data_IF_632114229445
#
_entry.id   IF_632114229445
#
_cell.length_a   1.000
_cell.length_b   1.000
_cell.length_c   1.000
_cell.angle_alpha   90.00
_cell.angle_beta   90.00
_cell.angle_gamma   90.00
#
_symmetry.space_group_name_H-M   'P 1'
#
loop_
_entity.id
_entity.type
_entity.pdbx_description
1 polymer ?
#
# COMPACT_ATOMS: atom_id res chain seq x y z
N UNK A 1 -5.54 6.39 -29.56
CA UNK A 1 -4.01 6.77 -29.34
C UNK A 1 -3.55 6.01 -28.16
N UNK A 2 -4.51 6.35 -27.31
CA UNK A 2 -3.82 6.51 -25.80
C UNK A 2 -3.42 4.93 -25.41
N UNK A 3 -4.42 3.86 -26.00
CA UNK A 3 -3.67 2.62 -25.31
C UNK A 3 -2.14 2.11 -26.32
N UNK A 4 -2.18 2.92 -27.22
CA UNK A 4 -0.63 2.36 -27.81
C UNK A 4 0.59 3.22 -27.09
N UNK A 5 0.29 4.21 -27.02
CA UNK A 5 1.71 5.04 -25.73
C UNK A 5 2.12 4.48 -24.64
N UNK A 6 1.09 3.37 -23.75
CA UNK A 6 1.02 2.63 -22.74
C UNK A 6 1.73 1.49 -22.98
N UNK A 7 1.07 0.60 -23.85
CA UNK A 7 2.20 -0.30 -24.41
C UNK A 7 3.65 -0.09 -24.85
N UNK A 8 3.95 1.08 -25.36
CA UNK A 8 5.41 1.57 -25.23
C UNK A 8 5.99 1.71 -24.26
N UNK A 9 5.21 2.21 -23.28
CA UNK A 9 5.81 2.77 -21.45
C UNK A 9 6.07 1.65 -20.64
N UNK A 10 5.35 0.54 -21.07
CA UNK A 10 5.64 -0.84 -20.87
C UNK A 10 6.36 -1.64 -21.63
N UNK A 11 6.88 -1.53 -22.54
CA UNK A 11 8.35 -2.15 -23.49
C UNK A 11 9.29 -1.43 -22.79
N UNK A 12 9.14 -0.12 -22.53
CA UNK A 12 10.49 0.70 -22.06
C UNK A 12 10.75 0.06 -20.67
N UNK A 13 9.67 0.16 -20.03
CA UNK A 13 9.59 0.24 -18.44
C UNK A 13 10.39 -1.45 -18.15
N UNK A 14 10.26 -2.08 -18.90
CA UNK A 14 10.22 -3.75 -18.56
C UNK A 14 11.64 -4.23 -18.13
N UNK A 15 12.49 -3.72 -18.73
CA UNK A 15 14.19 -3.79 -18.29
C UNK A 15 14.06 -3.22 -16.97
N UNK A 16 13.74 -2.18 -17.12
CA UNK A 16 13.62 -1.79 -15.41
C UNK A 16 12.95 -2.29 -14.15
N UNK A 17 12.14 -2.84 -14.66
CA UNK A 17 11.12 -3.90 -13.91
C UNK A 17 11.40 -4.99 -13.50
N UNK A 18 12.08 -5.72 -14.34
CA UNK A 18 13.20 -6.90 -14.15
C UNK A 18 14.13 -6.59 -13.46
N UNK A 19 15.23 -5.41 -13.79
CA UNK A 19 16.40 -5.30 -13.03
C UNK A 19 16.09 -5.03 -11.62
N UNK A 20 15.03 -4.53 -11.19
CA UNK A 20 14.57 -4.16 -10.36
C UNK A 20 13.75 -5.75 -9.16
N UNK A 21 13.13 -6.43 -10.03
CA UNK A 21 12.91 -7.81 -9.70
C UNK A 21 14.37 -8.71 -9.08
N UNK A 22 15.18 -8.79 -9.55
CA UNK A 22 16.48 -9.49 -9.69
C UNK A 22 17.17 -8.83 -8.38
N UNK A 23 17.21 -7.45 -8.18
CA UNK A 23 17.79 -7.02 -6.73
C UNK A 23 17.23 -6.95 -6.05
N UNK A 24 15.76 -6.63 -6.36
CA UNK A 24 14.82 -7.14 -4.73
C UNK A 24 15.16 -8.70 -4.45
N UNK A 25 15.23 -9.67 -5.17
CA UNK A 25 15.19 -11.24 -5.01
C UNK A 25 16.54 -11.02 -3.75
N UNK A 26 17.84 -10.47 -4.27
CA UNK A 26 18.67 -10.30 -3.63
C UNK A 26 18.63 -9.51 -2.07
N UNK A 27 18.16 -8.11 -2.20
CA UNK A 27 17.51 -7.61 -1.10
C UNK A 27 16.04 -7.46 -0.73
N UNK A 28 15.52 -8.25 -0.13
CA UNK A 28 14.23 -8.05 -0.42
C UNK A 28 13.22 -6.92 0.69
N UNK A 29 14.29 -5.93 1.70
CA UNK A 29 14.06 -5.12 1.82
C UNK A 29 13.67 -3.51 1.10
N UNK A 30 14.31 -4.27 -0.56
CA UNK A 30 13.78 -2.86 -1.39
C UNK A 30 12.67 -3.22 -2.28
N UNK A 31 12.04 -4.44 -2.27
CA UNK A 31 10.56 -4.78 -2.46
C UNK A 31 9.26 -4.18 -1.29
N UNK A 32 10.22 -4.13 -0.25
CA UNK A 32 8.82 -3.70 0.94
C UNK A 32 9.16 -2.58 0.50
N UNK A 33 10.29 -1.66 0.62
CA UNK A 33 10.41 -0.26 0.18
C UNK A 33 9.29 0.17 -0.96
N UNK A 34 9.69 -0.31 -1.76
CA UNK A 34 8.39 -0.10 -3.30
C UNK A 34 7.09 -0.58 -3.08
N UNK A 35 6.48 -1.25 -2.47
CA UNK A 35 5.48 -1.55 -1.63
C UNK A 35 5.22 -0.25 -0.58
N UNK A 36 5.74 -0.29 0.20
CA UNK A 36 4.85 0.75 0.52
C UNK A 36 5.26 2.51 0.80
N UNK A 37 5.85 2.56 -0.58
CA UNK A 37 5.70 3.76 -0.87
C UNK A 37 4.72 3.93 -2.23
N UNK A 38 4.26 2.06 -2.71
CA UNK A 38 2.76 2.27 -3.10
C UNK A 38 1.42 2.33 -2.61
N UNK A 39 2.09 1.86 -0.70
CA UNK A 39 1.23 1.54 -0.42
C UNK A 39 0.52 3.02 0.47
N UNK A 40 1.23 3.89 0.60
CA UNK A 40 1.76 4.98 1.31
C UNK A 40 1.01 6.31 0.52
N UNK A 41 1.32 5.88 -0.64
CA UNK A 41 1.04 7.51 -1.78
C UNK A 41 -0.28 6.89 -2.71
N UNK A 42 -0.92 5.47 -2.31
CA UNK A 42 -2.19 4.97 -3.14
C UNK A 42 -3.01 6.07 -3.14
N UNK A 43 -3.71 6.88 -2.18
CA UNK A 43 -4.55 7.97 -2.48
C UNK A 43 -4.32 9.05 -3.80
N UNK A 44 -2.73 9.43 -3.61
CA UNK A 44 -2.80 9.95 -4.41
C UNK A 44 -2.63 9.67 -5.84
N UNK A 45 -1.90 8.35 -5.72
CA UNK A 45 -1.66 7.85 -6.88
C UNK A 45 -2.98 7.59 -7.91
N UNK A 46 -4.14 7.05 -7.03
CA UNK A 46 -5.46 7.29 -7.86
C UNK A 46 -6.54 8.47 -7.74
N UNK A 47 -5.64 9.61 -7.54
CA UNK A 47 -6.28 10.66 -7.53
C UNK A 47 -5.93 11.29 -9.09
N UNK A 48 -4.84 11.17 -9.24
CA UNK A 48 -3.58 11.54 -9.94
C UNK A 48 -3.72 11.17 -11.50
N UNK A 49 -3.93 9.69 -10.99
CA UNK A 49 -3.95 8.26 -12.62
C UNK A 49 -5.50 8.27 -12.55
N UNK A 50 -6.65 8.43 -12.08
CA UNK A 50 -7.46 7.97 -12.38
C UNK A 50 -8.17 6.30 -12.16
N UNK A 51 -6.87 5.72 -11.91
CA UNK A 51 -6.73 4.15 -12.59
C UNK A 51 -7.58 3.58 -11.15
N UNK A 52 -8.92 2.96 -11.97
CA UNK A 52 -10.00 1.95 -10.99
C UNK A 52 -9.13 0.99 -10.50
N UNK A 53 -8.02 0.57 -11.11
CA UNK A 53 -7.24 -1.18 -10.74
C UNK A 53 -5.91 -0.71 -9.73
N UNK A 54 -5.78 0.40 -9.29
CA UNK A 54 -4.88 0.69 -8.47
C UNK A 54 -4.59 -0.43 -7.28
N UNK A 55 -5.63 -0.79 -7.03
CA UNK A 55 -5.75 -1.43 -6.19
C UNK A 55 -5.30 -3.30 -6.30
N UNK A 56 -5.20 -3.66 -7.39
CA UNK A 56 -4.81 -4.34 -8.01
C UNK A 56 -3.17 -4.29 -7.85
N UNK A 57 -2.74 -2.98 -7.99
CA UNK A 57 -1.24 -2.94 -7.75
C UNK A 57 -0.75 -3.41 -6.96
N UNK A 58 -1.42 -2.86 -5.68
CA UNK A 58 -0.97 -2.94 -4.41
C UNK A 58 -1.08 -4.53 -3.92
N UNK A 59 -1.70 -5.17 -4.73
CA UNK A 59 -1.51 -6.69 -3.91
C UNK A 59 -0.63 -7.60 -4.85
N UNK A 60 -0.04 -7.29 -5.86
CA UNK A 60 0.89 -7.13 -7.15
C UNK A 60 2.06 -7.15 -6.29
N UNK A 61 1.88 -5.80 -5.87
CA UNK A 61 3.50 -5.38 -4.99
C UNK A 61 3.23 -5.80 -3.92
N UNK A 62 2.23 -6.60 -3.18
CA UNK A 62 2.53 -7.05 -1.78
C UNK A 62 3.03 -8.55 -2.10
N UNK A 63 2.49 -9.24 -3.29
CA UNK A 63 2.46 -10.61 -3.70
C UNK A 63 4.16 -10.77 -4.24
N UNK A 64 4.59 -9.88 -4.72
CA UNK A 64 5.78 -9.38 -5.51
C UNK A 64 7.27 -9.20 -4.01
N UNK A 65 6.93 -8.85 -3.51
CA UNK A 65 7.47 -8.65 -1.94
C UNK A 65 7.43 -9.54 -1.22
N UNK A 66 6.34 -10.89 -1.07
CA UNK A 66 6.27 -12.16 -0.46
C UNK A 66 7.30 -13.46 -1.42
N UNK A 67 7.61 -12.67 -2.36
CA UNK A 67 8.38 -13.80 -3.78
C UNK A 67 9.29 -13.37 -3.77
N UNK A 68 9.81 -12.08 -3.62
CA UNK A 68 11.61 -11.99 -3.42
C UNK A 68 11.88 -11.92 -2.43
N UNK A 69 11.75 -12.24 -1.20
CA UNK A 69 11.83 -12.50 -0.05
C UNK A 69 11.81 -13.88 0.49
N UNK A 70 10.98 -14.80 -0.35
CA UNK A 70 11.06 -16.19 -0.17
C UNK A 70 12.33 -16.43 -1.03
N UNK A 71 12.24 -16.22 -2.44
CA UNK A 71 13.56 -16.42 -3.49
C UNK A 71 14.66 -16.47 -2.55
N UNK A 72 14.88 -14.94 -2.27
CA UNK A 72 16.09 -14.49 -1.38
C UNK A 72 16.52 -15.72 -0.20
N UNK A 73 15.55 -16.55 0.44
CA UNK A 73 15.50 -17.58 1.95
C UNK A 73 15.57 -18.95 0.83
N UNK A 74 15.11 -19.21 -0.13
CA UNK A 74 15.67 -20.61 -0.80
C UNK A 74 17.20 -20.16 -1.42
N UNK A 75 17.63 -18.82 -1.65
CA UNK A 75 19.14 -18.55 -2.55
C UNK A 75 20.05 -18.79 -0.96
N UNK A 76 19.63 -18.44 0.37
CA UNK A 76 20.44 -18.46 1.43
C UNK A 76 20.04 -19.49 2.27
N UNK A 77 20.74 -20.53 2.40
CA UNK A 77 20.79 -21.78 3.43
C UNK A 77 20.67 -21.53 4.62
N UNK A 78 21.62 -20.41 5.65
CA UNK A 78 21.29 -19.58 6.61
C UNK A 78 20.41 -19.26 7.69
N UNK A 79 19.18 -19.01 6.84
CA UNK A 79 17.91 -18.33 7.62
C UNK A 79 16.84 -19.43 7.80
N UNK A 80 17.73 -19.66 9.00
CA UNK A 80 17.04 -20.21 10.36
C UNK A 80 15.29 -19.59 10.66
N UNK A 81 14.41 -19.05 9.55
CA UNK A 81 12.78 -19.26 10.37
C UNK A 81 12.22 -19.89 11.24
N UNK A 82 12.56 -20.13 12.36
CA UNK A 82 11.58 -20.99 13.38
C UNK A 82 10.25 -20.37 12.98
N UNK A 83 9.16 -21.22 12.74
CA UNK A 83 8.06 -21.32 12.99
C UNK A 83 7.47 -20.40 13.86
N UNK A 84 8.00 -20.28 15.11
CA UNK A 84 7.56 -19.74 16.28
C UNK A 84 7.73 -17.77 16.02
N UNK A 85 8.83 -17.85 15.18
CA UNK A 85 8.74 -16.09 14.80
C UNK A 85 7.82 -15.66 13.93
N UNK A 86 7.33 -16.54 13.36
CA UNK A 86 5.66 -16.31 12.49
C UNK A 86 4.44 -16.59 13.19
N UNK A 87 4.24 -17.72 14.48
CA UNK A 87 2.90 -18.08 15.15
C UNK A 87 3.86 -17.77 16.49
N UNK A 88 3.48 -16.24 16.62
CA UNK A 88 3.02 -15.91 18.28
C UNK A 88 1.62 -15.46 18.59
N UNK A 89 1.86 -14.75 19.83
CA UNK A 89 0.20 -15.20 20.47
C UNK A 89 -0.44 -13.63 19.48
N UNK A 90 0.00 -12.70 18.90
CA UNK A 90 -0.21 -11.66 17.86
C UNK A 90 -1.36 -12.03 16.35
N UNK A 91 -0.26 -13.32 15.76
CA UNK A 91 -0.69 -13.66 14.99
C UNK A 91 -1.55 -14.80 15.21
N UNK A 92 -1.68 -15.36 16.17
CA UNK A 92 -2.91 -16.23 16.44
C UNK A 92 -3.81 -15.64 16.74
N UNK A 93 -3.96 -14.12 17.34
CA UNK A 93 -5.31 -13.52 17.72
C UNK A 93 -5.77 -12.76 16.24
N UNK A 94 -5.00 -12.65 15.53
CA UNK A 94 -5.40 -12.47 14.23
C UNK A 94 -6.02 -13.25 13.15
N UNK A 95 -5.33 -14.47 13.28
CA UNK A 95 -6.46 -15.73 12.37
C UNK A 95 -7.96 -15.59 13.53
N UNK A 96 -7.94 -15.54 14.72
CA UNK A 96 -9.23 -15.85 15.01
C UNK A 96 -10.67 -14.28 14.46
N UNK A 97 -9.55 -13.19 14.60
CA UNK A 97 -9.98 -12.38 13.80
C UNK A 97 -10.32 -12.49 12.54
N UNK A 98 -10.05 -12.84 11.66
CA UNK A 98 -9.88 -13.42 10.37
C UNK A 98 -10.72 -14.38 10.01
N UNK A 99 -11.34 -15.41 11.28
CA UNK A 99 -12.19 -16.28 11.59
C UNK A 99 -13.35 -15.60 12.06
N UNK A 100 -13.96 -14.65 12.73
CA UNK A 100 -14.69 -13.64 13.22
C UNK A 100 -15.32 -12.86 11.77
N UNK A 101 -14.65 -11.86 10.91
CA UNK A 101 -14.81 -11.56 9.87
C UNK A 101 -15.12 -12.19 8.90
N UNK A 102 -14.89 -13.74 8.28
CA UNK A 102 -15.31 -15.05 7.78
C UNK A 102 -16.46 -15.24 7.52
N UNK A 103 -17.05 -15.40 9.29
CA UNK A 103 -18.32 -15.82 9.76
C UNK A 103 -19.38 -14.74 9.53
N UNK A 104 -18.82 -13.52 9.77
CA UNK A 104 -19.53 -12.16 9.04
C UNK A 104 -20.48 -12.85 7.55
N UNK A 105 -19.43 -13.01 6.95
CA UNK A 105 -20.10 -13.63 5.17
C UNK A 105 -21.45 -14.62 5.23
N UNK A 106 -21.59 -15.19 6.49
CA UNK A 106 -22.82 -15.96 6.76
C UNK A 106 -23.97 -15.09 6.91
N UNK A 107 -24.00 -13.59 7.18
CA UNK A 107 -25.30 -12.97 7.25
C UNK A 107 -26.27 -12.74 6.20
N UNK A 108 -27.36 -12.79 6.63
CA UNK A 108 -28.12 -13.09 5.19
C UNK A 108 -28.61 -12.02 4.15
N UNK A 109 -28.24 -10.91 4.66
CA UNK A 109 -28.73 -9.53 4.14
C UNK A 109 -27.18 -9.10 3.89
N UNK A 110 -26.58 -9.31 3.86
CA UNK A 110 -25.22 -8.67 2.69
C UNK A 110 -24.83 -8.92 1.63
N UNK A 111 -24.41 -8.17 0.77
CA UNK A 111 -24.11 -8.01 -0.58
C UNK A 111 -22.60 -8.56 -0.49
N UNK A 112 -22.51 -9.37 -0.27
CA UNK A 112 -21.04 -10.85 -0.82
C UNK A 112 -19.86 -10.03 -1.57
N UNK A 113 -20.16 -9.52 -2.96
CA UNK A 113 -19.10 -8.63 -3.27
C UNK A 113 -18.89 -7.39 -2.64
N UNK A 114 -19.71 -6.66 -1.87
CA UNK A 114 -19.59 -5.16 -0.87
C UNK A 114 -18.06 -6.03 -0.15
N UNK A 115 -18.75 -6.93 0.97
CA UNK A 115 -18.31 -7.49 1.90
C UNK A 115 -16.72 -8.14 1.50
N UNK A 116 -16.56 -8.59 0.22
CA UNK A 116 -15.00 -9.45 0.00
C UNK A 116 -14.23 -7.83 -0.85
N UNK A 117 -14.73 -7.15 -1.38
CA UNK A 117 -13.94 -5.82 -1.75
C UNK A 117 -13.81 -4.87 -0.99
N UNK A 118 -14.59 -4.87 0.64
CA UNK A 118 -14.07 -4.02 1.71
C UNK A 118 -13.38 -4.61 2.69
N UNK A 119 -13.12 -6.06 2.55
CA UNK A 119 -12.91 -6.94 3.74
C UNK A 119 -11.09 -7.60 3.18
N UNK A 120 -10.79 -7.44 1.91
CA UNK A 120 -9.97 -7.81 1.10
C UNK A 120 -8.88 -7.11 1.86
N UNK A 121 -8.42 -5.85 1.82
CA UNK A 121 -7.34 -5.36 2.51
C UNK A 121 -6.83 -5.48 4.07
N UNK A 122 -8.11 -5.92 4.79
CA UNK A 122 -8.03 -6.41 6.13
C UNK A 122 -7.83 -7.78 5.99
N UNK A 123 -8.50 -8.88 5.57
CA UNK A 123 -8.31 -10.02 5.14
C UNK A 123 -6.53 -10.45 4.94
N UNK A 124 -6.17 -10.15 3.94
CA UNK A 124 -4.78 -10.29 3.06
C UNK A 124 -3.87 -9.90 3.30
N UNK A 125 -4.32 -8.17 3.14
CA UNK A 125 -2.86 -7.25 2.91
C UNK A 125 -2.37 -7.05 4.44
N UNK A 126 -3.30 -7.08 5.49
CA UNK A 126 -2.43 -6.63 6.71
C UNK A 126 -1.83 -7.57 7.33
N UNK A 127 -2.32 -9.33 7.65
CA UNK A 127 -1.76 -10.18 8.32
C UNK A 127 -0.49 -10.70 7.68
N UNK A 128 -0.53 -10.31 5.74
CA UNK A 128 0.38 -10.35 5.09
C UNK A 128 1.64 -9.11 5.43
N UNK A 129 1.05 -8.10 5.54
CA UNK A 129 2.02 -7.06 5.49
C UNK A 129 2.73 -7.29 7.10
N UNK A 130 2.05 -7.58 8.41
CA UNK A 130 2.69 -8.31 9.45
C UNK A 130 3.52 -9.12 9.20
N UNK A 131 3.55 -10.04 8.63
CA UNK A 131 4.39 -11.42 8.47
C UNK A 131 6.01 -10.93 7.62
N UNK A 132 5.39 -10.07 6.59
CA UNK A 132 6.21 -9.65 6.01
C UNK A 132 7.19 -8.52 6.67
N UNK A 133 7.05 -7.65 7.89
CA UNK A 133 7.38 -6.62 8.51
C UNK A 133 8.33 -7.62 9.28
N UNK A 134 7.78 -8.25 10.19
CA UNK A 134 8.41 -9.16 11.39
C UNK A 134 9.81 -9.99 10.45
N UNK A 135 9.59 -10.37 9.65
CA UNK A 135 10.54 -11.29 8.83
C UNK A 135 11.87 -10.44 8.34
N UNK A 136 11.17 -8.94 7.85
CA UNK A 136 12.46 -8.22 7.15
C UNK A 136 12.96 -6.92 7.94
N UNK A 137 12.21 -6.81 9.51
CA UNK A 137 12.53 -5.85 10.03
C UNK A 137 13.10 -6.69 11.62
N UNK A 138 13.87 -7.78 11.01
CA UNK A 138 15.04 -8.26 12.23
C UNK A 138 15.67 -7.33 13.24
N UNK A 139 16.72 -6.37 12.33
CA UNK A 139 17.33 -6.19 13.02
C UNK A 139 16.99 -4.08 13.34
N UNK A 140 17.74 -3.79 14.87
CA UNK A 140 17.10 -2.08 14.77
C UNK A 140 17.70 -1.06 14.07
N UNK A 141 18.68 -1.29 13.08
CA UNK A 141 18.91 -0.65 11.69
C UNK A 141 18.41 -0.86 10.67
N UNK A 142 17.39 -1.78 10.26
CA UNK A 142 16.57 -2.08 9.19
C UNK A 142 15.05 -1.50 9.78
N UNK A 143 14.68 -1.17 11.06
CA UNK A 143 14.20 -0.23 11.58
C UNK A 143 13.65 0.85 11.28
N UNK A 144 15.36 1.75 11.62
CA UNK A 144 15.78 3.16 11.86
C UNK A 144 15.63 3.23 10.43
N UNK A 145 16.02 2.45 9.59
CA UNK A 145 16.17 2.56 7.76
C UNK A 145 14.72 2.89 7.93
N UNK A 146 13.88 1.91 7.84
CA UNK A 146 11.97 1.88 7.47
C UNK A 146 11.82 3.11 8.44
N UNK A 147 12.06 3.26 8.99
CA UNK A 147 11.36 4.66 10.00
C UNK A 147 11.46 6.16 9.19
N UNK A 148 13.05 6.35 8.67
CA UNK A 148 13.76 7.56 8.24
C UNK A 148 12.66 7.61 7.04
N UNK A 149 12.77 6.00 6.17
CA UNK A 149 11.63 6.36 4.85
C UNK A 149 10.38 6.88 5.23
N UNK A 150 9.85 6.45 6.17
CA UNK A 150 8.43 6.76 6.76
C UNK A 150 8.32 8.45 6.80
N UNK A 151 9.10 8.80 7.35
CA UNK A 151 9.70 10.06 7.82
C UNK A 151 9.45 11.06 6.61
N UNK A 152 10.46 10.33 5.51
CA UNK A 152 10.76 11.46 4.37
C UNK A 152 9.61 11.39 3.63
N UNK A 153 8.53 10.21 3.69
CA UNK A 153 7.25 10.14 3.25
C UNK A 153 6.14 11.41 3.82
N UNK A 154 6.29 11.41 5.15
CA UNK A 154 5.80 12.53 5.78
C UNK A 154 5.82 13.96 5.70
N UNK A 155 7.27 13.77 5.34
CA UNK A 155 7.69 15.40 5.10
C UNK A 155 7.43 16.23 3.72
N UNK A 156 7.39 15.15 2.30
CA UNK A 156 6.40 15.44 1.61
C UNK A 156 5.15 15.57 1.74
N UNK A 157 4.48 15.14 2.67
CA UNK A 157 2.88 15.22 2.41
C UNK A 157 2.54 16.41 3.22
N UNK A 158 3.62 16.54 4.00
CA UNK A 158 3.70 17.60 4.96
C UNK A 158 3.78 19.31 4.19
N UNK A 159 5.11 19.15 3.10
CA UNK A 159 4.93 20.04 1.85
C UNK A 159 3.70 20.31 0.83
N UNK A 160 3.71 19.33 0.50
CA UNK A 160 2.18 19.37 -0.28
C UNK A 160 0.71 19.71 0.33
N UNK A 161 0.94 19.60 2.00
CA UNK A 161 -0.40 20.18 2.51
C UNK A 161 -0.38 21.93 2.83
N UNK A 162 1.15 22.34 2.98
CA UNK A 162 1.52 23.37 2.86
C UNK A 162 1.13 24.85 1.49
N UNK A 163 1.74 23.25 0.54
CA UNK A 163 1.34 24.12 -0.77
C UNK A 163 -0.34 24.34 -1.15
N UNK A 164 -1.51 23.52 -0.35
CA UNK A 164 -2.65 23.07 -0.88
C UNK A 164 -2.99 24.61 -0.01
N UNK A 165 -2.90 24.90 1.17
CA UNK A 165 -2.52 26.05 2.14
C UNK A 165 -2.68 27.30 1.54
N UNK A 166 -1.57 27.64 0.96
CA UNK A 166 -0.73 28.76 0.70
C UNK A 166 -1.29 29.01 -0.87
N UNK A 167 -1.39 27.75 -1.94
CA UNK A 167 -1.60 28.07 -3.04
C UNK A 167 -3.07 27.22 -3.78
N UNK A 168 -3.88 27.10 -3.11
CA UNK A 168 -4.92 26.12 -3.39
C UNK A 168 -4.66 24.89 -3.81
N UNK A 169 -5.47 24.14 -4.42
CA UNK A 169 -5.79 22.76 -5.12
C UNK A 169 -4.80 23.07 -6.37
N UNK A 170 -4.90 21.96 -7.18
CA UNK A 170 -4.21 21.80 -8.23
C UNK A 170 -5.15 21.21 -9.03
N UNK A 171 -5.15 21.68 -10.67
CA UNK A 171 -5.72 20.93 -11.22
C UNK A 171 -6.94 19.68 -11.56
N UNK A 172 -5.89 18.46 -10.75
CA UNK A 172 -6.60 17.80 -10.27
C UNK A 172 -7.44 17.22 -9.25
N UNK A 173 -7.10 17.75 -8.13
CA UNK A 173 -7.23 17.59 -6.96
C UNK A 173 -8.81 18.34 -7.10
N UNK A 174 -9.07 19.92 -7.70
CA UNK A 174 -10.38 20.58 -7.83
C UNK A 174 -10.98 19.26 -8.93
N UNK A 175 -10.31 19.04 -10.12
CA UNK A 175 -11.45 17.75 -10.75
C UNK A 175 -12.07 16.58 -9.61
N UNK A 176 -11.22 16.39 -8.76
CA UNK A 176 -11.91 14.92 -8.39
C UNK A 176 -12.79 15.84 -7.27
N UNK A 177 -12.42 16.96 -6.38
CA UNK A 177 -13.56 17.72 -5.52
C UNK A 177 -14.67 17.63 -6.36
N UNK A 178 -14.53 17.86 -7.43
CA UNK A 178 -15.80 17.89 -8.57
C UNK A 178 -17.00 16.96 -8.75
N UNK A 179 -15.95 15.94 -8.68
CA UNK A 179 -16.43 14.63 -8.43
C UNK A 179 -17.53 14.04 -7.13
N UNK A 180 -17.38 14.76 -6.46
CA UNK A 180 -18.18 14.62 -5.18
C UNK A 180 -17.54 14.70 -3.82
N UNK A 181 -16.73 15.18 -3.90
CA UNK A 181 -15.38 14.69 -2.79
C UNK A 181 -15.56 16.36 -1.91
N UNK A 182 -16.09 17.09 -2.65
CA UNK A 182 -16.36 18.83 -1.62
C UNK A 182 -16.97 18.52 -0.83
N UNK A 183 -17.88 17.48 -0.05
CA UNK A 183 -18.64 16.98 0.66
C UNK A 183 -18.46 16.73 1.68
N UNK A 184 -16.82 15.92 1.71
CA UNK A 184 -16.53 15.64 2.92
C UNK A 184 -14.93 16.93 3.40
N UNK A 185 -14.55 17.43 2.29
CA UNK A 185 -13.54 18.50 1.88
C UNK A 185 -13.66 19.99 2.29
N UNK A 186 -14.45 20.15 1.64
CA UNK A 186 -15.45 21.71 2.02
C UNK A 186 -16.50 21.49 2.67
N UNK A 187 -16.13 22.45 4.17
CA UNK A 187 -17.51 22.17 5.47
C UNK A 187 -17.98 23.74 5.29
N UNK A 188 -19.10 24.24 5.95
CA UNK A 188 -19.30 25.23 6.22
C UNK A 188 -18.27 26.07 7.23
N UNK A 189 -17.72 25.05 8.22
CA UNK A 189 -16.45 25.83 8.85
C UNK A 189 -15.30 25.92 8.17
N UNK A 190 -14.83 26.02 7.32
CA UNK A 190 -13.68 25.93 6.84
C UNK A 190 -13.45 24.94 5.54
N UNK A 191 -12.17 24.55 5.14
CA UNK A 191 -11.55 23.74 4.20
C UNK A 191 -10.52 23.02 4.77
N UNK A 192 -11.24 21.64 4.58
CA UNK A 192 -10.42 20.47 5.01
C UNK A 192 -8.95 20.41 4.26
N UNK A 193 -7.57 20.83 4.50
CA UNK A 193 -6.52 20.14 3.28
C UNK A 193 -6.48 18.61 3.41
N UNK A 194 -6.15 17.96 2.72
CA UNK A 194 -6.33 16.52 2.20
C UNK A 194 -4.84 16.37 2.09
N UNK A 195 -3.99 17.15 1.43
CA UNK A 195 -2.36 16.64 0.78
C UNK A 195 -2.50 15.56 0.28
N UNK A 196 -1.75 14.28 -0.09
CA UNK A 196 -1.74 13.13 -0.81
C UNK A 196 -2.63 11.98 -0.34
N UNK A 197 -3.70 12.55 1.02
CA UNK A 197 -4.47 11.17 1.36
C UNK A 197 -5.66 11.88 0.85
N UNK A 198 -6.91 10.62 0.17
CA UNK A 198 -8.30 10.86 -0.06
C UNK A 198 -9.12 11.50 0.92
N UNK A 199 -8.88 11.49 2.13
CA UNK A 199 -9.86 11.33 3.14
C UNK A 199 -9.21 11.66 5.01
N UNK A 200 -9.72 13.16 5.19
CA UNK A 200 -8.99 13.82 6.39
C UNK A 200 -10.15 12.97 7.69
N UNK A 201 -10.26 11.82 7.69
CA UNK A 201 -11.03 10.80 8.54
C UNK A 201 -12.67 10.74 8.24
N UNK A 202 -12.24 9.12 7.82
CA UNK A 202 -13.15 8.52 7.93
C UNK A 202 -12.83 7.38 9.30
#
# INVERSE_FOLDING_TARGET
MFQKWIFVAIICASPSIILLFVYSCKYPIVSFVVYATIAYFFDAINRYTRFDGISIILDIALIYTLMAMLLNRISNEHSDIRAKDIFNTLTIGYFIWMIFIILQLTNLGTDLNKIFTSSRSWLLATPLLYILSSLLLTSPKKLRYALIILGGFTIIVFLKLLWQKFRWFDPAEVAWLMEGSWRTHLLRSGVRYFSLFSDAGN
#
